data_IF_980852884403
#
_entry.id   IF_980852884403
#
_cell.length_a   1.000
_cell.length_b   1.000
_cell.length_c   1.000
_cell.angle_alpha   90.00
_cell.angle_beta   90.00
_cell.angle_gamma   90.00
#
_symmetry.space_group_name_H-M   'P 1'
#
loop_
_entity.id
_entity.type
_entity.pdbx_description
1 polymer ?
#
# COMPACT_ATOMS: atom_id res chain seq x y z
N UNK A 1 -36.11 -2.54 -7.33
CA UNK A 1 -35.18 -1.17 -7.80
C UNK A 1 -34.20 -0.77 -7.50
N UNK A 2 -33.47 -0.36 -9.19
CA UNK A 2 -32.11 0.11 -8.96
C UNK A 2 -31.58 0.73 -8.25
N UNK A 3 -32.46 1.84 -8.10
CA UNK A 3 -31.84 2.41 -6.83
C UNK A 3 -31.24 1.81 -5.29
N UNK A 4 -32.19 1.08 -4.76
CA UNK A 4 -32.06 0.36 -3.22
C UNK A 4 -30.98 -1.10 -3.78
N UNK A 5 -31.03 -1.60 -5.33
CA UNK A 5 -30.02 -2.41 -5.00
C UNK A 5 -28.72 -1.89 -5.00
N UNK A 6 -28.67 -0.33 -5.87
CA UNK A 6 -27.09 0.33 -5.41
C UNK A 6 -26.80 0.41 -3.86
N UNK A 7 -27.55 1.11 -3.62
CA UNK A 7 -27.41 1.58 -1.98
C UNK A 7 -27.65 0.37 -0.97
N UNK A 8 -28.40 -0.37 -1.17
CA UNK A 8 -27.95 -1.51 0.34
C UNK A 8 -26.49 -2.76 -0.87
N UNK A 9 -25.87 -2.68 -1.56
CA UNK A 9 -25.07 -3.35 -2.23
C UNK A 9 -23.95 -2.19 -1.99
N UNK A 10 -23.57 -0.86 -2.06
CA UNK A 10 -22.53 -0.28 -1.55
C UNK A 10 -22.90 0.01 0.04
N UNK A 11 -23.72 0.18 0.89
CA UNK A 11 -23.62 0.21 2.13
C UNK A 11 -23.41 -1.28 2.95
N UNK A 12 -23.34 -2.68 2.44
CA UNK A 12 -23.10 -3.54 2.55
C UNK A 12 -21.78 -3.60 2.81
N UNK A 13 -20.81 -3.42 1.85
CA UNK A 13 -19.31 -3.08 1.46
C UNK A 13 -18.87 -2.04 2.06
N UNK A 14 -19.18 -1.54 2.40
CA UNK A 14 -19.15 -0.20 2.79
C UNK A 14 -20.15 0.74 3.89
N UNK A 15 -20.19 0.52 4.87
CA UNK A 15 -21.09 1.07 5.86
C UNK A 15 -21.34 2.81 5.85
N UNK A 16 -20.11 3.73 5.89
CA UNK A 16 -20.07 4.35 5.77
C UNK A 16 -20.06 5.52 4.70
N UNK A 17 -20.06 4.92 3.38
CA UNK A 17 -20.62 5.22 2.27
C UNK A 17 -21.54 6.67 2.14
N UNK A 18 -21.12 7.46 1.77
CA UNK A 18 -22.38 8.69 1.06
C UNK A 18 -22.65 8.22 -0.07
N UNK A 19 -24.07 8.36 -0.32
CA UNK A 19 -25.20 8.29 -1.44
C UNK A 19 -25.64 9.46 -1.58
N UNK A 20 -25.73 10.23 -2.50
CA UNK A 20 -26.51 11.15 -2.93
C UNK A 20 -27.72 10.45 -4.44
N UNK A 21 -28.99 10.60 -4.18
CA UNK A 21 -29.66 9.94 -5.45
C UNK A 21 -29.96 11.31 -6.03
N UNK A 22 -30.17 11.68 -7.81
CA UNK A 22 -31.16 11.92 -8.54
C UNK A 22 -32.24 10.80 -9.47
N UNK A 23 -33.19 11.36 -9.16
CA UNK A 23 -34.42 10.74 -9.85
C UNK A 23 -34.77 11.45 -11.20
N UNK A 24 -34.85 11.18 -12.62
CA UNK A 24 -34.73 11.06 -13.78
C UNK A 24 -35.96 10.94 -14.04
N UNK A 25 -36.85 10.79 -14.74
CA UNK A 25 -38.09 9.99 -15.81
C UNK A 25 -36.97 9.64 -16.95
N UNK A 26 -37.02 8.21 -17.44
CA UNK A 26 -36.45 8.04 -18.70
C UNK A 26 -37.54 7.85 -19.89
N UNK A 27 -38.90 8.15 -20.22
CA UNK A 27 -39.46 8.45 -20.82
C UNK A 27 -40.01 9.42 -21.33
N UNK A 28 -40.36 9.82 -22.72
CA UNK A 28 -41.07 10.79 -22.84
C UNK A 28 -39.92 11.87 -23.21
N UNK A 29 -40.69 13.33 -23.92
CA UNK A 29 -39.68 13.86 -24.64
C UNK A 29 -38.56 14.73 -23.87
N UNK A 30 -38.83 14.68 -22.42
CA UNK A 30 -37.77 15.46 -21.33
C UNK A 30 -36.96 14.36 -20.83
N UNK A 31 -37.24 13.07 -21.25
CA UNK A 31 -36.54 12.04 -20.19
C UNK A 31 -34.71 12.40 -20.03
N UNK A 32 -34.37 12.76 -21.80
CA UNK A 32 -32.85 12.95 -21.94
C UNK A 32 -32.04 14.28 -21.18
N UNK A 33 -33.31 14.97 -21.18
CA UNK A 33 -32.75 16.50 -20.39
C UNK A 33 -32.94 16.17 -18.85
N UNK A 34 -33.72 15.86 -18.58
CA UNK A 34 -33.69 15.38 -16.76
C UNK A 34 -32.37 14.55 -16.67
N UNK A 35 -31.94 13.71 -17.63
CA UNK A 35 -30.77 12.55 -16.81
C UNK A 35 -29.56 13.59 -17.33
N UNK A 36 -29.56 14.21 -18.10
CA UNK A 36 -28.50 15.63 -18.45
C UNK A 36 -27.91 16.46 -17.13
N UNK A 37 -29.58 16.96 -16.76
CA UNK A 37 -29.16 17.87 -15.63
C UNK A 37 -28.80 17.02 -14.84
N UNK A 38 -29.30 16.06 -13.87
CA UNK A 38 -28.85 14.99 -12.99
C UNK A 38 -27.53 14.84 -13.04
N UNK A 39 -27.19 14.33 -13.98
CA UNK A 39 -25.57 14.35 -14.47
C UNK A 39 -24.60 15.51 -13.84
N UNK A 40 -24.99 16.31 -14.75
CA UNK A 40 -24.68 17.96 -14.48
C UNK A 40 -24.63 18.63 -13.08
N UNK A 41 -25.69 18.20 -12.49
CA UNK A 41 -26.09 18.32 -10.99
C UNK A 41 -24.99 17.68 -10.07
N UNK A 42 -24.49 16.61 -10.30
CA UNK A 42 -23.58 15.71 -9.06
C UNK A 42 -22.19 15.82 -9.96
N UNK A 43 -22.02 16.26 -11.38
CA UNK A 43 -20.47 16.55 -11.38
C UNK A 43 -19.98 17.92 -11.39
N UNK A 44 -20.66 19.00 -11.07
CA UNK A 44 -20.69 20.04 -9.94
C UNK A 44 -20.71 19.65 -8.50
N UNK A 45 -20.95 18.73 -8.12
CA UNK A 45 -20.47 18.45 -6.60
C UNK A 45 -19.22 17.99 -6.37
N UNK A 46 -18.49 18.86 -5.26
CA UNK A 46 -17.29 18.41 -5.09
C UNK A 46 -17.22 16.83 -4.08
N UNK A 47 -18.25 16.96 -3.77
CA UNK A 47 -18.53 16.33 -2.65
C UNK A 47 -18.68 14.41 -3.64
N UNK A 48 -18.91 14.72 -5.09
CA UNK A 48 -19.32 13.13 -5.61
C UNK A 48 -17.91 13.00 -6.07
N UNK A 49 -17.30 11.79 -5.64
CA UNK A 49 -16.24 10.86 -6.02
C UNK A 49 -16.87 10.18 -7.48
N UNK A 50 -18.07 9.75 -7.84
CA UNK A 50 -18.15 8.76 -8.50
C UNK A 50 -19.66 8.80 -9.03
N UNK A 51 -20.00 9.08 -10.42
CA UNK A 51 -21.67 8.66 -10.82
C UNK A 51 -21.88 7.54 -11.28
N UNK A 52 -23.18 7.01 -10.86
CA UNK A 52 -23.67 6.06 -11.09
C UNK A 52 -24.90 5.80 -11.88
N UNK A 53 -24.97 5.89 -13.20
CA UNK A 53 -26.56 5.99 -14.13
C UNK A 53 -27.06 4.36 -13.95
N UNK A 54 -27.84 4.66 -13.32
CA UNK A 54 -28.77 3.49 -12.77
C UNK A 54 -30.48 3.06 -13.64
N UNK A 55 -30.78 2.08 -14.22
CA UNK A 55 -31.99 1.91 -14.46
C UNK A 55 -32.44 0.27 -13.66
N UNK A 56 -33.49 0.40 -13.69
CA UNK A 56 -34.26 -0.77 -13.12
C UNK A 56 -34.92 -1.37 -14.77
N UNK A 57 -35.32 -2.62 -14.25
CA UNK A 57 -35.68 -3.41 -15.45
C UNK A 57 -36.86 -2.51 -16.27
N UNK A 58 -37.09 -2.72 -17.30
CA UNK A 58 -38.51 -2.42 -18.13
C UNK A 58 -38.35 -2.56 -19.62
N UNK A 59 -39.00 -2.13 -20.37
CA UNK A 59 -38.93 -2.35 -21.74
C UNK A 59 -37.96 -1.87 -22.68
N UNK A 60 -37.12 -2.33 -23.63
CA UNK A 60 -35.97 -1.77 -24.42
C UNK A 60 -36.65 -0.39 -25.34
N UNK A 61 -37.79 -0.12 -25.11
CA UNK A 61 -37.95 1.05 -25.83
C UNK A 61 -37.25 2.44 -24.93
N UNK A 62 -37.48 2.10 -23.40
CA UNK A 62 -36.80 2.71 -22.55
C UNK A 62 -35.39 3.23 -22.48
N UNK A 63 -34.42 1.97 -23.37
CA UNK A 63 -33.20 1.97 -23.24
C UNK A 63 -32.99 3.48 -24.62
N UNK A 64 -33.46 3.70 -25.13
CA UNK A 64 -33.48 4.48 -26.15
C UNK A 64 -32.75 6.16 -25.82
N UNK A 65 -33.37 6.43 -24.66
CA UNK A 65 -32.88 7.93 -24.08
C UNK A 65 -31.83 8.12 -23.95
N UNK A 66 -30.64 6.67 -23.41
CA UNK A 66 -29.35 6.39 -23.21
C UNK A 66 -28.62 6.73 -24.57
N UNK A 67 -29.09 6.41 -25.47
CA UNK A 67 -28.54 6.91 -26.81
C UNK A 67 -28.92 8.05 -27.66
N UNK A 68 -29.35 9.07 -26.63
CA UNK A 68 -29.74 10.41 -27.16
C UNK A 68 -28.45 11.45 -27.30
N UNK A 69 -27.97 11.69 -28.58
CA UNK A 69 -26.54 12.67 -28.66
C UNK A 69 -26.08 13.42 -27.76
N UNK A 70 -27.26 14.20 -26.90
CA UNK A 70 -26.93 15.59 -25.45
C UNK A 70 -26.86 14.80 -24.73
N UNK A 71 -27.29 13.66 -24.74
CA UNK A 71 -27.20 13.38 -23.04
C UNK A 71 -25.66 12.34 -23.38
N UNK A 72 -25.57 11.64 -24.28
CA UNK A 72 -23.77 11.21 -24.48
C UNK A 72 -23.02 12.16 -24.39
N UNK A 73 -22.75 13.51 -25.10
CA UNK A 73 -22.30 14.18 -25.09
C UNK A 73 -21.99 14.86 -23.80
N UNK A 74 -23.28 15.11 -23.10
CA UNK A 74 -22.96 15.37 -21.72
C UNK A 74 -22.26 14.02 -20.82
N UNK A 75 -22.51 13.12 -20.86
CA UNK A 75 -21.96 11.80 -20.36
C UNK A 75 -20.09 12.19 -20.63
N UNK A 76 -20.13 12.32 -21.53
CA UNK A 76 -18.16 12.09 -22.05
C UNK A 76 -17.53 13.18 -21.61
N UNK A 77 -18.58 14.63 -21.83
CA UNK A 77 -17.95 15.94 -20.55
C UNK A 77 -17.93 15.86 -19.11
N UNK A 78 -18.25 14.64 -18.66
CA UNK A 78 -18.40 14.69 -17.00
C UNK A 78 -16.59 14.53 -17.00
N UNK A 79 -16.67 15.21 -15.83
CA UNK A 79 -14.88 15.24 -15.02
C UNK A 79 -15.18 14.22 -14.34
N UNK A 80 -16.33 14.07 -13.36
CA UNK A 80 -16.18 12.65 -12.14
C UNK A 80 -16.46 11.49 -13.05
N UNK A 81 -15.70 10.80 -12.60
CA UNK A 81 -15.85 9.47 -13.76
C UNK A 81 -17.21 8.92 -13.35
N UNK A 82 -17.95 8.24 -14.42
CA UNK A 82 -19.27 7.96 -14.83
C UNK A 82 -19.47 6.06 -15.23
N UNK A 83 -20.02 5.86 -14.04
CA UNK A 83 -20.82 4.13 -14.39
C UNK A 83 -21.50 4.83 -14.85
N UNK A 84 -22.40 3.50 -16.19
CA UNK A 84 -23.36 3.00 -16.78
C UNK A 84 -23.62 1.84 -16.15
N UNK A 85 -25.27 1.13 -15.61
CA UNK A 85 -25.85 0.39 -15.06
C UNK A 85 -27.05 0.26 -15.86
N UNK A 86 -27.01 0.41 -17.10
CA UNK A 86 -28.43 0.45 -17.52
C UNK A 86 -29.13 -0.46 -18.30
N UNK A 87 -28.07 -1.04 -18.78
CA UNK A 87 -28.43 -2.31 -20.05
C UNK A 87 -28.39 -3.87 -19.56
N UNK A 88 -29.38 -4.95 -19.85
CA UNK A 88 -28.71 -6.28 -19.75
C UNK A 88 -27.48 -6.48 -20.89
N UNK A 89 -26.74 -7.48 -21.30
CA UNK A 89 -25.77 -7.88 -22.13
C UNK A 89 -26.07 -7.83 -23.09
N UNK A 90 -26.89 -7.98 -23.39
CA UNK A 90 -27.12 -7.85 -25.10
C UNK A 90 -27.91 -6.49 -25.55
N UNK A 91 -27.80 -5.55 -24.38
CA UNK A 91 -28.39 -4.00 -24.71
C UNK A 91 -27.02 -3.10 -24.69
N UNK A 92 -27.16 -3.04 -25.72
CA UNK A 92 -25.71 -1.45 -25.59
C UNK A 92 -26.45 -0.18 -26.37
N UNK A 93 -26.74 0.52 -25.16
CA UNK A 93 -27.38 1.78 -25.21
C UNK A 93 -25.72 2.93 -25.68
N UNK A 94 -26.00 3.85 -26.24
CA UNK A 94 -24.20 4.47 -26.39
C UNK A 94 -23.91 5.11 -25.57
N UNK A 95 -24.46 5.26 -24.11
CA UNK A 95 -23.97 6.01 -22.97
C UNK A 95 -23.20 5.14 -22.60
N UNK A 96 -23.33 3.53 -22.76
CA UNK A 96 -22.41 2.34 -22.07
C UNK A 96 -20.59 3.03 -22.94
N UNK A 97 -20.93 2.94 -23.94
CA UNK A 97 -19.69 3.36 -25.46
C UNK A 97 -18.80 4.82 -24.17
N UNK A 98 -19.37 5.59 -23.96
CA UNK A 98 -18.98 6.87 -23.20
C UNK A 98 -18.32 7.07 -21.77
N UNK A 99 -19.07 5.68 -20.79
CA UNK A 99 -19.34 5.77 -19.55
C UNK A 99 -18.01 5.06 -19.65
N UNK A 100 -16.69 5.82 -18.03
CA UNK A 100 -15.49 5.20 -17.77
C UNK A 100 -15.72 3.43 -17.30
N UNK A 101 -16.79 3.16 -17.18
CA UNK A 101 -16.94 1.66 -15.96
C UNK A 101 -18.48 1.57 -17.00
N UNK A 102 -18.77 0.60 -17.74
CA UNK A 102 -19.77 -0.74 -17.63
C UNK A 102 -19.80 -1.65 -17.01
N UNK A 103 -20.91 -1.85 -16.06
CA UNK A 103 -21.86 -2.80 -14.99
C UNK A 103 -22.91 -3.01 -15.92
N UNK A 104 -22.79 -4.64 -15.64
CA UNK A 104 -24.20 -5.58 -15.96
C UNK A 104 -25.58 -5.29 -15.32
N UNK A 105 -25.37 -4.67 -14.45
CA UNK A 105 -26.30 -4.42 -13.50
C UNK A 105 -26.19 -3.58 -12.42
N UNK A 106 -27.05 -2.83 -12.15
CA UNK A 106 -27.05 -1.82 -10.65
C UNK A 106 -25.86 -2.17 -9.27
N UNK A 107 -26.47 -3.62 -9.35
CA UNK A 107 -25.49 -4.48 -8.21
C UNK A 107 -24.33 -4.74 -8.57
N UNK A 108 -24.14 -4.85 -9.82
CA UNK A 108 -22.43 -4.86 -10.11
C UNK A 108 -21.84 -3.73 -9.92
N UNK A 109 -23.05 -2.46 -10.84
CA UNK A 109 -22.25 -1.04 -9.97
C UNK A 109 -21.66 -0.87 -8.90
N UNK A 110 -22.44 -1.24 -8.15
CA UNK A 110 -22.14 -0.59 -6.60
C UNK A 110 -21.22 -1.67 -6.19
N UNK A 111 -20.69 -2.87 -6.52
CA UNK A 111 -19.66 -3.54 -6.08
C UNK A 111 -18.09 -3.56 -6.64
N UNK A 112 -18.14 -2.70 -7.34
CA UNK A 112 -16.86 -2.59 -8.99
C UNK A 112 -16.82 -1.48 -7.93
N UNK A 113 -17.85 -0.15 -7.86
CA UNK A 113 -17.14 1.48 -7.35
C UNK A 113 -16.80 1.20 -6.10
N UNK A 114 -17.60 0.40 -5.03
CA UNK A 114 -17.21 0.73 -3.73
C UNK A 114 -16.57 -0.63 -3.18
N UNK A 115 -15.48 -0.43 -2.87
CA UNK A 115 -14.32 -1.61 -2.08
C UNK A 115 -15.10 -2.01 -1.12
N UNK A 116 -14.80 -3.64 -0.75
CA UNK A 116 -15.40 -4.38 0.06
C UNK A 116 -14.16 -3.24 1.88
N UNK A 117 -15.14 -3.01 2.74
CA UNK A 117 -14.15 -2.88 4.01
C UNK A 117 -13.23 -4.02 4.76
N UNK A 118 -14.07 -5.15 4.74
CA UNK A 118 -13.30 -6.46 5.25
C UNK A 118 -11.73 -6.94 4.35
N UNK A 119 -12.36 -6.50 2.87
CA UNK A 119 -10.95 -6.67 2.76
C UNK A 119 -10.11 -5.64 2.73
N UNK A 120 -10.12 -4.43 2.70
CA UNK A 120 -9.22 -3.36 2.99
C UNK A 120 -8.70 -3.52 4.14
N UNK A 121 -9.87 -3.33 5.49
CA UNK A 121 -8.66 -3.68 6.78
C UNK A 121 -8.07 -5.03 6.95
N UNK A 122 -8.07 -6.38 6.38
CA UNK A 122 -7.51 -7.69 5.93
C UNK A 122 -5.62 -6.92 5.07
N UNK A 123 -6.16 -6.20 4.31
CA UNK A 123 -5.04 -5.66 3.26
C UNK A 123 -3.84 -4.88 4.13
N UNK A 124 -4.92 -3.72 4.70
CA UNK A 124 -4.16 -3.30 6.35
C UNK A 124 -3.05 -3.84 6.92
N UNK A 125 -4.40 -4.91 7.84
CA UNK A 125 -3.22 -5.77 9.05
C UNK A 125 -1.78 -6.83 8.31
N UNK A 126 -2.47 -7.45 7.37
CA UNK A 126 -1.29 -7.70 6.36
C UNK A 126 0.12 -7.09 5.65
N UNK A 127 -0.17 -5.89 5.48
CA UNK A 127 0.77 -5.19 5.47
C UNK A 127 1.43 -4.65 6.82
N UNK A 128 0.67 -4.35 7.71
CA UNK A 128 1.47 -4.54 9.14
C UNK A 128 2.60 -5.31 10.13
N UNK A 129 1.50 -6.55 9.28
CA UNK A 129 2.41 -7.68 9.68
C UNK A 129 3.76 -7.92 9.00
N UNK A 130 3.34 -7.44 7.86
CA UNK A 130 4.76 -7.55 6.82
C UNK A 130 5.95 -6.90 7.54
N UNK A 131 5.55 -5.49 7.80
CA UNK A 131 6.28 -4.16 8.24
C UNK A 131 7.01 -4.83 9.69
N UNK A 132 6.08 -5.44 10.74
CA UNK A 132 6.51 -5.66 11.78
C UNK A 132 7.83 -6.93 11.96
N UNK A 133 7.33 -8.03 10.53
CA UNK A 133 8.27 -9.11 10.90
C UNK A 133 9.53 -8.55 10.21
N UNK A 134 9.52 -7.65 9.13
CA UNK A 134 10.73 -6.90 8.61
C UNK A 134 11.77 -6.39 9.72
N UNK A 135 11.05 -5.52 10.39
CA UNK A 135 11.49 -4.54 11.73
C UNK A 135 11.80 -5.31 12.68
N UNK A 136 11.27 -6.91 12.86
CA UNK A 136 12.04 -8.36 13.75
C UNK A 136 12.98 -8.61 13.62
N UNK A 137 13.17 -9.13 12.29
CA UNK A 137 14.42 -9.30 11.74
C UNK A 137 15.52 -8.44 11.43
N UNK A 138 15.36 -7.22 11.12
CA UNK A 138 16.37 -6.09 11.06
C UNK A 138 16.87 -5.99 12.69
N UNK A 139 16.14 -6.17 13.86
CA UNK A 139 16.58 -5.46 14.89
C UNK A 139 17.21 -7.13 15.94
N UNK A 140 16.77 -7.81 14.96
CA UNK A 140 17.46 -9.29 15.53
C UNK A 140 18.37 -9.37 15.11
N UNK A 141 19.15 -9.24 13.47
CA UNK A 141 19.99 -9.20 13.05
C UNK A 141 21.28 -8.22 13.32
N UNK A 142 21.02 -7.10 13.58
CA UNK A 142 22.13 -5.94 14.87
C UNK A 142 22.13 -6.87 15.80
N UNK A 143 21.08 -7.46 16.80
CA UNK A 143 21.69 -7.71 17.90
C UNK A 143 22.63 -9.12 17.60
N UNK A 144 22.31 -9.82 17.16
CA UNK A 144 23.69 -10.97 16.75
C UNK A 144 24.88 -10.31 16.47
N UNK A 145 24.51 -9.05 15.59
CA UNK A 145 26.18 -8.91 14.96
C UNK A 145 26.74 -7.89 16.23
N UNK A 146 25.91 -7.20 16.98
CA UNK A 146 26.66 -6.63 18.02
C UNK A 146 27.39 -7.78 19.26
N UNK A 147 26.40 -9.11 19.11
CA UNK A 147 26.75 -10.08 19.94
C UNK A 147 27.80 -11.19 19.77
N UNK A 148 28.22 -11.01 18.09
CA UNK A 148 29.35 -11.62 17.51
C UNK A 148 30.95 -10.15 17.50
N UNK A 149 30.53 -9.61 17.49
CA UNK A 149 31.54 -8.51 17.84
C UNK A 149 32.24 -8.28 19.15
N UNK A 150 30.53 -8.16 19.92
CA UNK A 150 31.56 -8.55 21.86
C UNK A 150 32.06 -9.78 22.01
N UNK A 151 31.85 -11.17 21.51
CA UNK A 151 32.70 -12.14 21.53
C UNK A 151 33.62 -12.42 20.68
N UNK A 152 34.16 -11.65 20.00
CA UNK A 152 35.92 -11.26 20.06
C UNK A 152 36.52 -11.51 21.13
N UNK A 153 37.67 -11.89 20.83
CA UNK A 153 39.18 -12.19 22.20
C UNK A 153 39.16 -10.87 22.61
N UNK A 154 39.75 -9.93 21.64
CA UNK A 154 39.55 -8.73 21.58
C UNK A 154 38.72 -7.76 22.56
N UNK A 155 37.47 -7.88 22.57
CA UNK A 155 36.49 -7.03 23.28
C UNK A 155 36.11 -7.76 24.50
N UNK A 156 36.13 -9.06 24.02
CA UNK A 156 35.51 -10.31 25.05
C UNK A 156 36.43 -9.79 26.46
N UNK A 157 37.52 -9.38 26.43
CA UNK A 157 39.18 -10.23 27.27
C UNK A 157 40.06 -8.71 26.55
N UNK A 158 39.80 -7.71 26.85
CA UNK A 158 40.91 -6.44 26.45
C UNK A 158 42.13 -6.24 27.05
N UNK A 159 42.32 -6.75 28.25
CA UNK A 159 43.36 -7.52 29.33
C UNK A 159 44.32 -8.26 28.45
N UNK A 160 44.26 -9.20 28.39
CA UNK A 160 44.81 -10.20 27.87
C UNK A 160 46.06 -10.08 26.81
N UNK A 161 45.48 -9.33 26.14
CA UNK A 161 46.55 -8.06 25.36
C UNK A 161 47.63 -7.82 25.80
N UNK A 162 47.73 -6.66 27.29
CA UNK A 162 48.10 -5.85 27.74
C UNK A 162 48.78 -6.80 29.01
N UNK A 163 48.33 -8.21 29.05
CA UNK A 163 49.00 -9.13 29.79
C UNK A 163 50.20 -9.66 29.39
N UNK A 164 50.16 -10.73 28.06
CA UNK A 164 51.01 -11.20 26.59
C UNK A 164 52.23 -10.32 26.97
N UNK A 165 52.07 -8.68 26.52
CA UNK A 165 52.56 -7.82 26.18
C UNK A 165 53.48 -7.41 27.52
N UNK A 166 53.16 -7.69 28.71
CA UNK A 166 53.32 -7.56 29.77
C UNK A 166 54.67 -8.87 30.16
N UNK A 167 54.01 -9.60 29.79
CA UNK A 167 54.87 -11.40 29.73
C UNK A 167 56.05 -10.87 29.12
N UNK A 168 55.95 -10.87 27.69
CA UNK A 168 57.15 -10.25 26.53
C UNK A 168 58.14 -9.75 26.97
N UNK A 169 57.41 -8.18 27.53
CA UNK A 169 58.52 -7.36 28.37
C UNK A 169 59.23 -8.06 29.50
N UNK A 170 58.82 -8.90 30.11
CA UNK A 170 59.41 -9.31 31.33
C UNK A 170 60.27 -10.45 30.96
N UNK A 171 60.33 -11.28 29.97
CA UNK A 171 60.97 -12.46 29.10
C UNK A 171 61.84 -11.37 28.52
N UNK A 172 62.29 -10.35 27.74
CA UNK A 172 62.85 -9.56 27.36
C UNK A 172 63.85 -8.72 28.22
N UNK A 173 63.30 -8.53 29.13
CA UNK A 173 64.02 -8.18 30.35
C UNK A 173 65.04 -8.73 30.93
N UNK A 174 64.32 -10.28 31.67
CA UNK A 174 65.31 -10.83 32.29
C UNK A 174 66.23 -11.51 31.16
N UNK A 175 66.24 -11.49 29.84
CA UNK A 175 67.24 -12.03 28.82
C UNK A 175 68.12 -10.98 28.67
N UNK A 176 67.57 -9.97 28.49
CA UNK A 176 68.84 -8.73 28.75
C UNK A 176 69.74 -8.51 29.60
N UNK A 177 69.43 -8.80 30.89
CA UNK A 177 70.31 -9.10 31.93
C UNK A 177 71.12 -10.08 31.98
N UNK A 178 70.64 -10.92 31.67
CA UNK A 178 71.72 -12.41 31.58
C UNK A 178 72.59 -11.83 30.14
N UNK A 179 72.28 -11.47 29.25
CA UNK A 179 73.19 -11.17 28.26
C UNK A 179 74.45 -10.50 28.96
N UNK A 180 73.70 -9.39 29.57
CA UNK A 180 74.68 -8.17 30.26
C UNK A 180 75.81 -8.66 31.46
N UNK A 181 74.81 -9.83 32.03
CA UNK A 181 75.98 -10.63 32.91
C UNK A 181 76.92 -11.37 32.56
N UNK A 182 76.57 -12.33 31.85
CA UNK A 182 77.37 -13.18 30.42
C UNK A 182 78.42 -12.50 29.93
N UNK A 183 78.07 -11.04 29.76
CA UNK A 183 79.22 -9.96 29.11
C UNK A 183 80.24 -9.39 30.18
N UNK A 184 79.61 -8.95 31.34
CA UNK A 184 80.86 -8.46 32.36
C UNK A 184 81.69 -9.91 32.71
N UNK A 185 80.71 -11.06 33.03
CA UNK A 185 81.79 -12.14 33.37
C UNK A 185 82.78 -12.82 32.26
N UNK A 186 83.00 -12.40 31.02
CA UNK A 186 83.62 -12.80 30.04
C UNK A 186 85.00 -11.08 30.29
N UNK A 187 84.37 -10.24 30.27
CA UNK A 187 85.28 -8.77 29.83
C UNK A 187 85.92 -8.70 31.50
N UNK A 188 85.37 -9.41 32.35
CA UNK A 188 85.91 -9.82 34.29
C UNK A 188 87.21 -11.02 33.59
N UNK A 189 86.89 -11.66 32.94
CA UNK A 189 88.06 -12.92 32.78
C UNK A 189 89.09 -12.68 31.93
N UNK A 190 88.71 -11.74 30.88
CA UNK A 190 89.58 -11.22 30.10
C UNK A 190 90.90 -9.85 30.96
N UNK A 191 90.49 -9.51 32.19
CA UNK A 191 91.33 -8.53 32.60
C UNK A 191 92.18 -9.39 33.83
N UNK A 192 91.63 -10.44 33.99
CA UNK A 192 92.66 -11.07 35.12
C UNK A 192 93.74 -12.27 34.59
N UNK A 193 93.77 -12.15 33.13
CA UNK A 193 94.80 -13.26 32.14
C UNK A 193 96.09 -12.00 31.73
#
# INVERSE_FOLDING_TARGET
DAEKDVVRNAQLRWPSVQIRTHHAQVQGDRAAGEVIAAIRALDADPEVDVIIVARGGGDFQHLLVFSDEALVRAAAACVTPLVSAIGHENDRPLLDEVADLRASTPTDAAKRVVPDVAEELARVAQARGRMLGRLSHLVSGEIDRIGALRSRPVLASPDWIIDRRAEDLTRWVARGAELVDRSLERAGSQLTD
#
